data_IF_987064738037
#
_entry.id   IF_987064738037
#
_cell.length_a   1.000
_cell.length_b   1.000
_cell.length_c   1.000
_cell.angle_alpha   90.00
_cell.angle_beta   90.00
_cell.angle_gamma   90.00
#
_symmetry.space_group_name_H-M   'P 1'
#
loop_
_entity.id
_entity.type
_entity.pdbx_description
1 polymer ?
#
# COMPACT_ATOMS: atom_id res chain seq x y z
N UNK A 1 -5.02 8.65 8.56
CA UNK A 1 -4.06 9.14 8.11
C UNK A 1 -3.02 9.64 8.85
N UNK A 2 -3.01 10.44 10.33
CA UNK A 2 -2.23 10.65 11.39
C UNK A 2 -1.10 10.72 11.53
N UNK A 3 -0.96 9.06 11.10
CA UNK A 3 0.23 8.41 11.55
C UNK A 3 1.60 8.72 10.67
N UNK A 4 0.80 9.05 9.05
CA UNK A 4 2.15 8.86 8.16
C UNK A 4 2.41 10.58 8.17
N UNK A 5 1.44 11.07 8.55
CA UNK A 5 1.59 12.86 8.69
C UNK A 5 1.34 13.67 7.28
N UNK A 6 2.04 14.22 7.08
CA UNK A 6 2.28 15.41 5.72
C UNK A 6 2.60 15.05 4.49
N UNK A 7 3.36 14.14 4.38
CA UNK A 7 4.11 13.12 3.78
C UNK A 7 3.41 12.39 3.06
N UNK A 8 2.01 12.29 3.37
CA UNK A 8 1.32 11.13 2.47
C UNK A 8 0.22 11.92 1.75
N UNK A 9 0.14 12.07 0.60
CA UNK A 9 -0.86 12.56 -0.18
C UNK A 9 -1.67 12.03 -1.75
N UNK A 10 -2.79 12.16 -0.74
CA UNK A 10 -3.69 11.56 -1.99
C UNK A 10 -4.33 12.33 -3.75
N UNK A 11 -3.62 11.83 -4.38
CA UNK A 11 -3.40 12.33 -5.43
C UNK A 11 -4.23 11.27 -6.90
N UNK A 12 -4.68 11.90 -7.83
CA UNK A 12 -5.19 11.49 -9.21
C UNK A 12 -4.59 10.65 -9.63
N UNK A 13 -4.47 9.28 -10.19
CA UNK A 13 -3.73 8.18 -10.51
C UNK A 13 -4.44 7.30 -11.81
N UNK A 14 -4.65 6.03 -11.91
CA UNK A 14 -4.79 5.47 -13.15
C UNK A 14 -6.50 5.41 -12.66
N UNK A 15 -7.06 6.16 -13.78
CA UNK A 15 -8.28 6.36 -13.91
C UNK A 15 -8.79 7.38 -12.98
N UNK A 16 -8.00 8.19 -13.09
CA UNK A 16 -8.40 9.74 -12.19
C UNK A 16 -8.76 9.53 -10.71
N UNK A 17 -8.74 8.21 -10.33
CA UNK A 17 -8.91 7.87 -9.03
C UNK A 17 -7.66 8.35 -8.01
N UNK A 18 -8.36 8.83 -7.03
CA UNK A 18 -7.04 9.38 -5.80
C UNK A 18 -6.42 7.67 -5.21
N UNK A 19 -5.04 7.83 -5.40
CA UNK A 19 -3.85 7.24 -4.30
C UNK A 19 -2.91 8.00 -4.12
N UNK A 20 -2.87 7.03 -2.47
CA UNK A 20 -1.63 7.50 -1.28
C UNK A 20 -0.22 7.28 -1.84
N UNK A 21 0.49 8.41 -2.23
CA UNK A 21 1.64 8.55 -2.13
C UNK A 21 2.62 9.03 -1.22
N UNK A 22 3.54 8.52 -0.66
CA UNK A 22 4.29 8.77 0.72
C UNK A 22 5.99 9.11 0.10
N UNK A 23 5.58 10.40 0.49
CA UNK A 23 7.09 11.01 0.00
C UNK A 23 8.06 11.39 1.04
N UNK A 24 8.52 10.11 1.73
CA UNK A 24 9.80 9.55 2.29
C UNK A 24 9.54 7.97 2.47
N UNK A 25 10.75 7.85 2.78
CA UNK A 25 10.57 6.14 3.36
C UNK A 25 9.86 5.75 4.31
N UNK A 26 9.53 4.60 4.05
CA UNK A 26 8.06 3.83 4.95
C UNK A 26 9.44 3.55 6.26
N UNK A 27 8.85 3.66 7.45
CA UNK A 27 9.63 3.05 8.43
C UNK A 27 9.35 1.65 9.36
N UNK A 28 9.78 0.97 9.29
CA UNK A 28 9.51 -0.58 10.13
C UNK A 28 8.43 -0.13 11.50
N UNK A 29 8.31 0.88 12.10
CA UNK A 29 7.37 0.60 13.06
C UNK A 29 5.95 1.17 12.53
N UNK A 30 5.87 1.89 11.34
CA UNK A 30 4.86 2.18 10.27
C UNK A 30 3.81 1.09 9.91
N UNK A 31 4.46 0.44 10.09
CA UNK A 31 4.12 -1.16 9.57
C UNK A 31 3.10 -2.20 10.45
N UNK A 32 1.69 -2.21 10.03
CA UNK A 32 0.76 -2.51 11.15
C UNK A 32 1.32 -4.43 11.05
N UNK A 33 0.74 -4.85 9.66
CA UNK A 33 1.07 -6.26 9.88
C UNK A 33 1.64 -6.33 8.20
N UNK A 34 2.41 -7.48 8.35
CA UNK A 34 2.56 -8.40 6.93
C UNK A 34 1.70 -9.72 6.70
N UNK A 35 2.35 -10.01 5.21
CA UNK A 35 1.31 -11.45 5.02
C UNK A 35 2.18 -11.67 3.82
N UNK A 36 2.63 -12.86 3.76
CA UNK A 36 3.87 -13.82 2.55
C UNK A 36 2.55 -13.80 1.31
N UNK A 37 2.81 -13.38 0.44
CA UNK A 37 2.24 -13.49 -0.69
C UNK A 37 3.19 -14.61 -1.87
N UNK A 38 2.36 -16.08 -2.08
CA UNK A 38 3.46 -16.49 -2.48
C UNK A 38 3.27 -16.83 -3.88
N UNK A 39 3.93 -16.99 -4.63
CA UNK A 39 4.20 -17.06 -6.27
C UNK A 39 3.08 -18.11 -6.83
N UNK A 40 2.13 -17.88 -7.68
CA UNK A 40 1.37 -19.00 -8.47
C UNK A 40 1.92 -18.63 -10.12
N UNK A 41 1.39 -19.26 -10.72
CA UNK A 41 1.23 -19.37 -12.02
C UNK A 41 1.61 -18.54 -13.06
N UNK A 42 0.79 -17.34 -12.68
CA UNK A 42 0.16 -16.60 -13.42
C UNK A 42 0.78 -14.64 -12.18
N UNK A 43 1.37 -15.26 -11.19
CA UNK A 43 1.53 -14.08 -10.20
C UNK A 43 1.36 -14.30 -8.24
N UNK A 44 1.42 -13.21 -7.47
CA UNK A 44 1.28 -13.25 -6.32
C UNK A 44 -0.37 -14.05 -6.24
N UNK A 45 -0.36 -14.28 -5.25
CA UNK A 45 -1.76 -15.03 -4.51
C UNK A 45 -2.04 -14.35 -3.59
N UNK A 46 -3.18 -13.41 -3.51
CA UNK A 46 -3.46 -12.38 -2.65
C UNK A 46 -4.35 -13.53 -1.78
N UNK A 47 -4.46 -13.68 -0.32
CA UNK A 47 -5.39 -13.74 0.49
C UNK A 47 -6.52 -13.36 0.14
N UNK A 48 -7.65 -13.88 0.68
CA UNK A 48 -9.07 -13.71 0.59
C UNK A 48 -9.40 -12.43 1.58
N UNK A 49 -10.33 -11.45 0.88
CA UNK A 49 -10.96 -10.62 1.12
C UNK A 49 -9.87 -9.75 1.42
N UNK A 50 -8.38 -9.49 0.47
CA UNK A 50 -7.69 -8.38 0.45
C UNK A 50 -7.66 -7.73 -0.92
N UNK A 51 -8.72 -6.95 -1.87
CA UNK A 51 -8.87 -6.68 -2.92
C UNK A 51 -9.16 -5.34 -2.47
#
# INVERSE_FOLDING_TARGET
ADRLGPALKWEPSRGGQLFPHLYRPLSLDEVIWDKSLPLGATGHIFPEGVW
#
